data_IF_020589222078
#
_entry.id   IF_020589222078
#
_cell.length_a   1.000
_cell.length_b   1.000
_cell.length_c   1.000
_cell.angle_alpha   90.00
_cell.angle_beta   90.00
_cell.angle_gamma   90.00
#
_symmetry.space_group_name_H-M   'P 1'
#
loop_
_entity.id
_entity.type
_entity.pdbx_description
1 polymer ?
#
# COMPACT_ATOMS: atom_id res chain seq x y z
N UNK A 1 4.76 17.43 12.76
CA UNK A 1 3.28 17.12 12.40
C UNK A 1 2.26 16.96 13.94
N UNK A 2 1.15 17.77 13.99
CA UNK A 2 0.35 18.30 14.70
C UNK A 2 -0.86 17.04 14.68
N UNK A 3 -1.96 17.17 16.05
CA UNK A 3 -3.17 16.97 15.96
C UNK A 3 -4.35 16.90 14.69
N UNK A 4 -3.96 18.58 14.61
CA UNK A 4 -4.80 18.58 13.56
C UNK A 4 -3.92 18.27 12.02
N UNK A 5 -3.34 17.93 12.07
CA UNK A 5 -2.46 17.39 10.85
C UNK A 5 -3.30 15.71 10.71
N UNK A 6 -2.97 15.44 11.34
CA UNK A 6 -3.18 13.92 11.48
C UNK A 6 -5.04 13.68 11.18
N UNK A 7 -6.23 14.48 11.84
CA UNK A 7 -6.98 14.15 11.64
C UNK A 7 -7.28 14.90 10.31
N UNK A 8 -6.62 15.82 9.35
CA UNK A 8 -6.80 16.39 7.90
C UNK A 8 -5.86 14.63 7.14
N UNK A 9 -4.96 14.42 7.77
CA UNK A 9 -4.79 13.02 6.62
C UNK A 9 -6.04 11.74 6.71
N UNK A 10 -6.16 11.84 7.93
CA UNK A 10 -7.58 10.32 8.17
C UNK A 10 -8.95 11.03 7.42
N UNK A 11 -9.50 12.11 6.96
CA UNK A 11 -10.15 12.31 6.09
C UNK A 11 -9.69 12.44 4.31
N UNK A 12 -8.58 12.39 4.48
CA UNK A 12 -8.31 12.26 3.04
C UNK A 12 -8.33 11.07 2.63
N UNK A 13 -8.33 9.55 3.63
CA UNK A 13 -8.01 8.03 3.20
C UNK A 13 -9.27 7.74 2.37
N UNK A 14 -8.58 6.75 1.15
CA UNK A 14 -9.51 6.85 0.33
C UNK A 14 -9.30 5.61 -0.64
N UNK A 15 -10.66 5.25 -1.14
CA UNK A 15 -10.24 4.21 -2.13
C UNK A 15 -10.29 4.55 -3.71
N UNK A 16 -10.68 5.69 -3.73
CA UNK A 16 -10.82 5.93 -5.32
C UNK A 16 -10.11 7.63 -5.16
N UNK A 17 -9.06 7.50 -4.66
CA UNK A 17 -7.80 8.83 -4.34
C UNK A 17 -6.90 8.31 -3.96
N UNK A 18 -5.65 9.00 -4.00
CA UNK A 18 -4.63 9.16 -3.72
C UNK A 18 -3.94 10.28 -3.01
N UNK A 19 -5.19 11.27 -2.61
CA UNK A 19 -4.86 12.92 -1.64
C UNK A 19 -3.90 12.40 -0.54
N UNK A 20 -4.04 11.64 0.10
CA UNK A 20 -3.62 10.79 1.33
C UNK A 20 -2.05 11.02 1.27
N UNK A 21 -1.65 10.59 0.24
CA UNK A 21 -0.08 11.39 -0.25
C UNK A 21 0.30 12.52 -0.53
N UNK A 22 0.02 13.15 -0.95
CA UNK A 22 0.28 14.31 -1.29
C UNK A 22 -0.27 15.21 -0.17
N UNK A 23 -0.85 15.26 1.00
CA UNK A 23 -1.34 15.92 1.86
C UNK A 23 -0.14 15.44 2.82
N UNK A 24 -0.06 14.06 3.07
CA UNK A 24 1.14 13.71 3.96
C UNK A 24 2.80 14.26 3.58
N UNK A 25 3.19 14.30 2.61
CA UNK A 25 3.97 15.23 1.31
C UNK A 25 4.22 16.21 1.95
N UNK A 26 3.09 17.43 1.58
CA UNK A 26 2.87 18.67 2.06
C UNK A 26 2.90 18.98 3.57
N UNK A 27 2.57 18.28 4.63
CA UNK A 27 2.80 18.12 6.25
C UNK A 27 4.15 17.72 6.96
N UNK A 28 4.82 16.68 6.14
CA UNK A 28 6.14 16.03 6.43
C UNK A 28 6.96 16.04 4.97
N UNK A 29 7.36 17.17 5.00
CA UNK A 29 8.43 16.70 3.22
C UNK A 29 9.65 16.19 3.32
N UNK A 30 9.57 14.92 2.33
CA UNK A 30 10.18 14.57 1.91
C UNK A 30 11.45 14.11 0.95
N UNK A 31 10.62 15.47 -0.18
CA UNK A 31 10.82 15.89 -1.06
C UNK A 31 10.88 14.99 -2.40
N UNK A 32 10.67 15.42 -3.47
CA UNK A 32 10.58 15.08 -4.99
C UNK A 32 11.34 13.55 -5.18
N UNK A 33 12.43 12.94 -4.51
CA UNK A 33 12.90 12.09 -4.43
C UNK A 33 12.62 10.82 -3.47
N UNK A 34 11.87 11.63 -2.62
CA UNK A 34 11.11 11.03 -1.20
C UNK A 34 10.53 9.77 -1.61
N UNK A 35 10.62 8.74 -0.63
CA UNK A 35 9.39 7.31 -0.87
C UNK A 35 7.85 7.85 -0.89
N UNK A 36 7.10 9.10 -0.19
CA UNK A 36 5.37 9.36 -0.48
C UNK A 36 5.56 9.70 -2.14
N UNK A 37 6.11 10.98 -2.55
CA UNK A 37 6.21 10.95 -3.85
C UNK A 37 6.64 10.36 -4.59
N UNK A 38 7.70 10.15 -5.14
CA UNK A 38 8.48 9.25 -5.90
C UNK A 38 7.43 7.59 -6.30
N UNK A 39 7.62 7.20 -5.00
CA UNK A 39 7.58 5.71 -5.11
C UNK A 39 5.65 5.18 -4.76
N UNK A 40 5.11 5.63 -3.39
CA UNK A 40 4.03 6.02 -2.73
C UNK A 40 2.86 6.21 -4.37
N UNK A 41 2.58 7.72 -4.21
CA UNK A 41 1.66 7.74 -4.77
C UNK A 41 1.56 7.73 -6.81
N UNK A 42 2.91 7.75 -7.02
CA UNK A 42 2.82 7.17 -8.11
C UNK A 42 2.16 5.67 -8.69
N UNK A 43 2.54 5.13 -7.55
CA UNK A 43 2.16 3.24 -7.96
C UNK A 43 0.55 3.81 -7.18
N UNK A 44 0.35 4.40 -6.45
CA UNK A 44 -1.59 4.44 -6.13
C UNK A 44 -1.89 4.77 -7.10
N UNK A 45 -1.67 5.95 -7.90
CA UNK A 45 -2.17 6.50 -9.58
C UNK A 45 -2.10 5.12 -10.10
N UNK A 46 -1.18 4.54 -10.83
CA UNK A 46 -0.68 3.28 -11.49
C UNK A 46 -2.19 2.66 -10.83
N UNK A 47 -2.53 2.23 -9.79
CA UNK A 47 -3.56 1.29 -9.24
C UNK A 47 -4.95 1.79 -9.87
N UNK A 48 -5.04 3.04 -9.09
CA UNK A 48 -6.45 3.94 -9.38
C UNK A 48 -6.50 4.31 -11.01
N UNK A 49 -5.48 4.40 -11.69
CA UNK A 49 -6.02 4.48 -13.48
C UNK A 49 -6.19 3.08 -13.79
N UNK A 50 -5.76 1.85 -13.44
CA UNK A 50 -5.72 0.54 -13.72
C UNK A 50 -7.02 -0.38 -13.61
N UNK A 51 -8.03 0.37 -12.70
CA UNK A 51 -8.87 0.21 -11.53
C UNK A 51 -9.80 -0.73 -12.74
N UNK A 52 -10.78 -0.23 -13.43
CA UNK A 52 -11.54 -1.21 -13.87
C UNK A 52 -11.07 -2.82 -14.83
N UNK A 53 -9.81 -2.27 -14.56
CA UNK A 53 -8.85 -4.07 -15.66
C UNK A 53 -9.40 -4.81 -14.54
N UNK A 54 -9.05 -4.40 -12.99
CA UNK A 54 -9.06 -5.89 -11.81
C UNK A 54 -10.64 -6.71 -11.82
N UNK A 55 -10.33 -7.77 -11.92
CA UNK A 55 -11.98 -8.62 -11.92
C UNK A 55 -11.86 -8.51 -10.04
N UNK A 56 -10.85 -8.33 -9.15
CA UNK A 56 -11.19 -8.55 -7.99
C UNK A 56 -11.04 -6.96 -7.26
N UNK A 57 -12.15 -5.90 -7.80
CA UNK A 57 -12.37 -4.89 -7.23
C UNK A 57 -11.77 -4.54 -5.67
N UNK A 58 -12.46 -5.34 -5.14
CA UNK A 58 -12.58 -5.53 -3.40
C UNK A 58 -11.11 -5.48 -3.07
N UNK A 59 -10.42 -6.30 -3.62
CA UNK A 59 -8.95 -7.07 -3.29
C UNK A 59 -8.40 -5.20 -3.40
N UNK A 60 -8.26 -4.43 -4.37
CA UNK A 60 -7.57 -2.97 -5.38
C UNK A 60 -8.31 -2.03 -4.07
N UNK A 61 -9.23 -1.78 -3.87
CA UNK A 61 -9.61 -0.54 -3.10
C UNK A 61 -9.03 -1.10 -1.88
N UNK A 62 -9.47 -2.28 -1.19
CA UNK A 62 -9.33 -2.63 0.06
C UNK A 62 -7.01 -2.50 0.41
N UNK A 63 -6.75 -2.72 -0.21
CA UNK A 63 -5.40 -2.63 -0.37
C UNK A 63 -4.98 -0.91 -0.46
N UNK A 64 -5.39 -0.74 -1.33
CA UNK A 64 -5.41 1.28 -1.05
C UNK A 64 -5.90 1.99 0.46
N UNK A 65 -6.94 1.35 0.55
CA UNK A 65 -7.33 1.87 2.31
C UNK A 65 -6.42 1.32 3.19
N UNK A 66 -6.20 0.10 3.28
CA UNK A 66 -5.16 -0.54 4.05
C UNK A 66 -3.90 0.25 4.42
N UNK A 67 -3.38 0.66 3.26
CA UNK A 67 -1.99 1.08 3.42
C UNK A 67 -1.97 2.55 3.74
N UNK A 68 -3.33 3.13 2.76
CA UNK A 68 -3.81 4.88 4.22
C UNK A 68 -3.50 4.52 5.07
N UNK A 69 -4.34 3.92 5.82
CA UNK A 69 -4.83 3.66 7.17
C UNK A 69 -3.61 3.17 8.23
N UNK A 70 -2.63 2.42 7.69
CA UNK A 70 -1.79 1.99 8.21
C UNK A 70 -0.39 3.29 8.29
N UNK A 71 -0.31 3.62 7.57
CA UNK A 71 0.29 4.81 7.17
C UNK A 71 0.44 5.69 8.44
N UNK A 72 -1.16 6.20 8.49
CA UNK A 72 -2.07 7.17 9.26
C UNK A 72 -1.58 6.60 10.91
N UNK A 73 -2.03 5.55 11.16
CA UNK A 73 -2.01 4.75 12.17
C UNK A 73 -0.05 4.54 13.22
N UNK A 74 0.96 4.60 12.31
CA UNK A 74 1.89 4.54 12.34
C UNK A 74 2.38 6.39 12.81
N UNK A 75 1.79 7.02 11.68
CA UNK A 75 1.73 8.59 12.13
C UNK A 75 1.61 9.10 13.79
N UNK A 76 0.33 8.57 14.17
CA UNK A 76 -0.28 8.61 15.30
C UNK A 76 0.60 8.27 16.24
N UNK A 77 1.25 7.30 16.47
CA UNK A 77 2.16 6.98 17.19
C UNK A 77 3.66 7.69 16.96
N UNK A 78 3.99 8.53 15.98
CA UNK A 78 5.25 8.59 15.53
C UNK A 78 5.62 9.81 14.89
N UNK A 79 4.96 11.38 15.37
CA UNK A 79 4.72 12.46 14.90
C UNK A 79 5.96 13.05 14.41
N UNK A 80 7.35 12.85 14.74
CA UNK A 80 8.52 13.25 14.70
C UNK A 80 9.34 11.61 13.49
N UNK A 81 8.25 10.91 12.81
CA UNK A 81 8.67 10.42 12.13
C UNK A 81 9.54 10.91 10.96
N UNK A 82 10.93 10.16 10.90
CA UNK A 82 12.06 10.29 9.56
C UNK A 82 11.41 9.70 8.36
N UNK A 83 12.13 10.74 7.32
CA UNK A 83 11.31 10.28 5.79
C UNK A 83 12.45 8.80 6.03
N UNK A 84 13.21 8.13 6.34
CA UNK A 84 13.54 6.85 6.33
C UNK A 84 12.74 6.04 7.60
N UNK A 85 11.84 6.33 8.25
CA UNK A 85 11.03 5.92 8.68
C UNK A 85 9.70 5.44 8.03
N UNK A 86 9.11 6.73 7.55
CA UNK A 86 8.26 6.60 6.66
C UNK A 86 8.38 5.23 5.69
N UNK A 87 9.43 5.97 4.85
CA UNK A 87 9.81 4.92 4.04
C UNK A 87 9.86 3.57 4.47
N UNK A 88 10.40 3.20 5.55
CA UNK A 88 10.48 1.83 5.81
C UNK A 88 9.34 1.15 6.27
N UNK A 89 7.83 1.75 7.35
CA UNK A 89 7.29 1.54 7.62
C UNK A 89 6.35 1.31 6.38
N UNK A 90 6.12 2.29 5.65
CA UNK A 90 5.43 2.00 4.18
C UNK A 90 5.53 1.00 3.28
N UNK A 91 6.77 0.57 3.36
CA UNK A 91 6.81 -0.88 2.91
C UNK A 91 6.95 -2.09 3.67
N UNK A 92 7.01 -2.45 4.82
CA UNK A 92 6.73 -3.34 5.89
C UNK A 92 5.56 -3.20 5.81
N UNK A 93 4.34 -2.34 5.63
CA UNK A 93 2.79 -2.45 5.82
C UNK A 93 2.03 -3.17 4.30
N UNK A 94 2.98 -3.64 3.39
CA UNK A 94 2.79 -3.88 2.32
C UNK A 94 2.39 -5.58 2.36
N UNK A 95 3.07 -6.20 2.50
CA UNK A 95 2.72 -7.89 3.33
C UNK A 95 1.57 -7.98 4.07
N UNK A 96 1.24 -7.11 4.84
CA UNK A 96 0.28 -7.32 5.74
C UNK A 96 -1.39 -6.56 4.62
N UNK A 97 -1.44 -6.07 4.49
CA UNK A 97 -2.38 -5.01 3.20
C UNK A 97 -2.41 -6.26 2.15
N UNK A 98 -1.62 -6.64 1.36
CA UNK A 98 -1.68 -7.30 0.69
C UNK A 98 -2.82 -9.25 0.80
N UNK A 99 -2.18 -9.07 2.00
CA UNK A 99 -2.88 -10.84 2.30
C UNK A 99 -3.89 -10.65 3.77
N UNK A 100 -4.52 -9.45 4.30
CA UNK A 100 -5.66 -9.17 4.89
C UNK A 100 -5.92 -7.14 4.57
N UNK A 101 -6.26 -7.35 3.20
CA UNK A 101 -6.64 -5.66 3.30
C UNK A 101 -7.69 -4.88 3.70
N UNK A 102 -8.68 -6.58 4.09
CA UNK A 102 -10.21 -5.68 5.00
C UNK A 102 -10.38 -6.79 5.65
N UNK A 103 -9.65 -6.99 7.29
CA UNK A 103 -10.19 -7.79 8.11
C UNK A 103 -11.58 -7.80 8.59
N UNK A 104 -12.63 -7.51 7.93
CA UNK A 104 -13.95 -7.61 8.06
C UNK A 104 -14.30 -9.10 6.77
N UNK A 105 -13.32 -9.08 6.10
CA UNK A 105 -13.80 -9.75 4.75
C UNK A 105 -12.48 -10.34 4.68
N UNK A 106 -12.10 -11.50 5.29
CA UNK A 106 -10.58 -12.51 4.94
C UNK A 106 -10.56 -13.04 3.59
N UNK A 107 -11.58 -13.18 3.08
CA UNK A 107 -11.62 -14.16 1.84
C UNK A 107 -10.72 -13.16 0.98
N UNK A 108 -11.01 -12.09 0.96
CA UNK A 108 -10.26 -11.01 -0.15
C UNK A 108 -9.12 -10.95 0.48
N UNK A 109 -8.21 -11.48 -0.30
CA UNK A 109 -6.57 -11.73 -0.08
C UNK A 109 -5.88 -11.77 -1.24
N UNK A 110 -4.55 -11.14 -1.37
CA UNK A 110 -3.48 -11.84 -2.84
C UNK A 110 -3.81 -13.07 -3.28
N UNK A 111 -3.91 -13.99 -2.27
CA UNK A 111 -3.58 -15.60 -2.32
C UNK A 111 -4.68 -16.14 -3.10
N UNK A 112 -5.83 -15.54 -3.34
CA UNK A 112 -7.06 -15.98 -3.87
C UNK A 112 -7.53 -14.89 -5.00
N UNK A 113 -6.51 -13.89 -5.07
CA UNK A 113 -6.71 -13.58 -6.69
C UNK A 113 -6.56 -14.45 -8.15
N UNK A 114 -7.35 -14.27 -8.65
CA UNK A 114 -7.26 -14.97 -10.04
C UNK A 114 -5.64 -14.21 -10.82
N UNK A 115 -5.34 -15.41 -11.68
CA UNK A 115 -4.14 -15.19 -12.68
C UNK A 115 -3.59 -13.50 -12.90
N UNK A 116 -5.45 -13.42 -13.90
CA UNK A 116 -5.06 -11.77 -14.25
C UNK A 116 -4.95 -10.77 -13.10
N UNK A 117 -5.51 -10.87 -12.18
CA UNK A 117 -5.27 -9.81 -11.59
C UNK A 117 -3.99 -9.49 -11.03
N UNK A 118 -2.78 -11.44 -10.39
CA UNK A 118 -1.67 -11.07 -10.25
C UNK A 118 -0.72 -10.62 -11.27
N UNK A 119 -1.04 -10.92 -12.42
CA UNK A 119 -0.18 -10.57 -13.45
C UNK A 119 -0.13 -8.89 -13.73
N UNK A 120 -1.16 -8.54 -13.42
CA UNK A 120 -1.12 -6.99 -13.41
C UNK A 120 -0.69 -6.08 -12.19
N UNK A 121 -0.78 -6.88 -11.18
CA UNK A 121 0.39 -6.26 -9.90
C UNK A 121 1.31 -6.42 -10.75
N UNK A 122 2.34 -7.41 -10.59
CA UNK A 122 3.46 -7.42 -11.39
C UNK A 122 3.90 -6.70 -12.29
N UNK A 123 2.75 -6.71 -13.33
CA UNK A 123 3.01 -5.38 -14.28
C UNK A 123 3.19 -4.18 -13.89
N UNK A 124 1.96 -3.42 -13.01
CA UNK A 124 2.14 -2.26 -12.35
C UNK A 124 3.51 -1.95 -11.76
N UNK A 125 3.75 -3.35 -11.02
CA UNK A 125 5.46 -3.15 -9.88
C UNK A 125 6.85 -3.04 -11.47
N UNK A 126 6.54 -3.08 -12.29
CA UNK A 126 7.61 -3.64 -13.03
C UNK A 126 8.85 -2.52 -13.32
N UNK A 127 8.47 -1.37 -13.04
CA UNK A 127 9.51 -0.30 -12.50
C UNK A 127 10.29 -0.08 -11.20
N UNK A 128 9.35 -0.95 -10.40
CA UNK A 128 9.59 -0.99 -8.88
C UNK A 128 11.57 -1.94 -8.70
N UNK A 129 11.60 -2.49 -9.73
CA UNK A 129 12.21 -3.59 -10.29
C UNK A 129 13.86 -2.87 -9.36
N UNK A 130 14.16 -2.46 -8.86
CA UNK A 130 15.37 -1.50 -8.49
C UNK A 130 14.98 -0.88 -7.38
N UNK A 131 13.80 -1.49 -6.27
CA UNK A 131 13.44 -1.14 -4.94
C UNK A 131 14.14 -2.42 -4.55
N UNK A 132 14.95 -3.31 -3.60
CA UNK A 132 14.90 -4.35 -3.15
C UNK A 132 13.90 -5.05 -2.09
N UNK A 133 13.15 -4.21 -1.55
CA UNK A 133 12.28 -3.77 -0.46
C UNK A 133 10.67 -4.92 -1.21
N UNK A 134 10.84 -4.44 -2.27
CA UNK A 134 9.37 -4.68 -3.58
C UNK A 134 9.60 -6.00 -3.67
N UNK A 135 10.77 -6.92 -4.25
CA UNK A 135 11.11 -8.15 -4.37
C UNK A 135 11.25 -9.14 -3.11
N UNK A 136 11.39 -8.64 -1.74
CA UNK A 136 11.26 -9.32 -0.53
C UNK A 136 9.95 -9.43 -0.31
N UNK A 137 9.13 -8.07 -0.49
CA UNK A 137 7.66 -8.49 -0.25
C UNK A 137 7.24 -9.73 -1.13
N UNK A 138 7.30 -9.32 -2.52
CA UNK A 138 6.75 -10.20 -3.25
C UNK A 138 7.07 -12.07 -3.13
N UNK A 139 8.68 -12.11 -2.51
CA UNK A 139 9.02 -13.44 -1.90
C UNK A 139 8.00 -13.58 -0.89
N UNK A 140 7.94 -12.96 0.32
CA UNK A 140 7.05 -12.81 1.67
C UNK A 140 5.66 -13.30 1.12
N UNK A 141 5.03 -12.79 0.32
CA UNK A 141 3.90 -12.72 -0.09
C UNK A 141 3.40 -14.28 -0.92
N UNK A 142 4.22 -14.64 -1.80
CA UNK A 142 4.38 -15.87 -2.72
C UNK A 142 4.75 -17.39 -1.54
N UNK A 143 5.79 -17.04 -0.49
CA UNK A 143 5.84 -17.90 0.09
C UNK A 143 5.03 -18.40 1.24
N UNK A 144 3.98 -17.01 1.40
CA UNK A 144 2.40 -17.46 2.62
C UNK A 144 1.68 -17.68 1.68
N UNK A 145 0.90 -17.76 0.46
CA UNK A 145 0.07 -17.87 0.14
C UNK A 145 0.44 -19.72 -0.41
N UNK A 146 1.80 -19.89 -0.93
CA UNK A 146 2.45 -21.27 -0.95
C UNK A 146 1.67 -22.25 -0.29
N UNK A 147 2.39 -21.69 1.86
CA UNK A 147 2.16 -22.38 2.50
C UNK A 147 0.48 -22.65 3.38
N UNK A 148 -0.63 -21.67 2.70
CA UNK A 148 -1.70 -22.11 2.79
C UNK A 148 -2.52 -22.93 1.86
N UNK A 149 -2.09 -22.88 1.19
CA UNK A 149 -2.09 -24.67 -0.24
C UNK A 149 -1.47 -26.01 0.36
N UNK A 150 -1.07 -25.95 1.69
CA UNK A 150 -0.40 -27.50 2.14
C UNK A 150 -1.15 -27.32 3.49
N UNK A 151 -1.81 -26.47 3.55
CA UNK A 151 -2.81 -26.46 5.25
C UNK A 151 -4.40 -27.10 4.82
N UNK A 152 -4.72 -26.90 3.99
CA UNK A 152 -6.25 -27.14 3.34
C UNK A 152 -6.54 -28.29 2.80
#
# INVERSE_FOLDING_TARGET
>A
MTLNDLAFLKSAISNSSCDFYIDLENISPCGSQGYVQKFIYKYCMAYLNQQDSFINQAWLNGIRVCLQQNMLNYLENNLLASCPEIKKHGFDSHTDCYLNPDPSNPEVTFCRLPPQDMTRVVWIARSAVFEPAVWSQFGQLITHCATQIFQG
#
